data_IF_195266107552
#
_entry.id   IF_195266107552
#
_cell.length_a   1.000
_cell.length_b   1.000
_cell.length_c   1.000
_cell.angle_alpha   90.00
_cell.angle_beta   90.00
_cell.angle_gamma   90.00
#
_symmetry.space_group_name_H-M   'P 1'
#
loop_
_entity.id
_entity.type
_entity.pdbx_description
1 polymer ?
#
# COMPACT_ATOMS: atom_id res chain seq x y z
N UNK A 1 1.91 -45.88 40.92
CA UNK A 1 3.38 -45.37 40.57
C UNK A 1 4.27 -46.09 39.45
N UNK A 2 4.20 -45.42 38.36
CA UNK A 2 5.50 -45.43 36.76
C UNK A 2 5.05 -44.38 36.57
N UNK A 3 5.94 -43.65 36.95
CA UNK A 3 6.92 -42.37 35.83
C UNK A 3 6.78 -42.05 34.56
N UNK A 4 5.97 -41.73 33.48
CA UNK A 4 6.49 -42.20 32.31
C UNK A 4 6.84 -40.72 31.80
N UNK A 5 8.40 -40.75 31.37
CA UNK A 5 9.12 -39.73 31.07
C UNK A 5 8.58 -38.90 29.62
N UNK A 6 8.74 -37.27 29.66
CA UNK A 6 8.85 -36.27 28.69
C UNK A 6 9.35 -36.88 27.62
N UNK A 7 8.32 -36.99 26.38
CA UNK A 7 9.29 -36.38 25.13
C UNK A 7 8.59 -34.83 24.64
N UNK A 8 8.88 -33.61 24.82
CA UNK A 8 8.80 -32.97 24.44
C UNK A 8 9.56 -32.65 23.28
N UNK A 9 8.56 -33.37 22.09
CA UNK A 9 9.41 -33.04 20.20
C UNK A 9 8.93 -31.13 20.34
N UNK A 10 9.72 -30.89 20.40
CA UNK A 10 10.15 -29.42 19.88
C UNK A 10 10.18 -29.51 18.05
N UNK A 11 9.31 -29.56 17.52
CA UNK A 11 9.08 -29.15 16.13
C UNK A 11 9.64 -27.33 15.58
N UNK A 12 11.06 -27.45 16.07
CA UNK A 12 11.52 -26.73 15.35
C UNK A 12 10.49 -26.56 14.01
N UNK A 13 9.69 -26.34 13.53
CA UNK A 13 10.01 -26.23 11.64
C UNK A 13 10.95 -24.45 11.44
N UNK A 14 11.46 -24.94 10.95
CA UNK A 14 12.56 -24.45 10.81
C UNK A 14 12.13 -22.86 9.89
N UNK A 15 11.80 -22.22 10.20
CA UNK A 15 11.27 -20.35 9.69
C UNK A 15 12.48 -20.06 8.95
N UNK A 16 12.51 -20.72 7.43
CA UNK A 16 13.40 -20.06 6.57
C UNK A 16 12.86 -19.83 6.16
N UNK A 17 12.30 -17.87 6.80
CA UNK A 17 11.76 -17.18 5.90
C UNK A 17 13.05 -16.86 4.82
N UNK A 18 13.01 -17.23 3.77
CA UNK A 18 13.18 -16.14 2.93
C UNK A 18 12.75 -14.99 3.04
N UNK A 19 13.63 -14.38 4.43
CA UNK A 19 14.06 -12.84 3.85
C UNK A 19 14.67 -12.99 2.43
N UNK A 20 14.45 -11.99 1.68
CA UNK A 20 15.37 -11.42 0.89
C UNK A 20 16.77 -10.68 1.61
N UNK A 21 17.12 -11.60 1.63
CA UNK A 21 18.36 -11.54 2.65
C UNK A 21 19.60 -10.56 1.94
N UNK A 22 19.32 -9.22 2.29
CA UNK A 22 20.36 -8.64 1.45
C UNK A 22 19.85 -6.85 1.49
N UNK A 23 19.26 -6.34 2.67
CA UNK A 23 19.40 -5.20 2.83
C UNK A 23 19.25 -4.41 4.29
N UNK A 24 19.70 -3.52 4.41
CA UNK A 24 19.89 -2.77 5.81
C UNK A 24 19.15 -1.64 5.64
N UNK A 25 18.47 -1.99 6.44
CA UNK A 25 16.90 -1.10 6.99
C UNK A 25 17.26 0.31 7.01
N UNK A 26 18.98 1.14 7.23
CA UNK A 26 19.27 2.44 7.20
C UNK A 26 19.80 2.77 5.62
N UNK A 27 19.68 2.06 4.55
CA UNK A 27 20.36 2.33 3.51
C UNK A 27 19.63 3.65 2.98
N UNK A 28 20.57 4.49 3.34
CA UNK A 28 20.50 5.56 2.29
C UNK A 28 20.18 5.78 0.44
N UNK A 29 19.02 5.94 0.07
CA UNK A 29 18.98 5.70 -1.54
C UNK A 29 19.45 6.47 -2.10
N UNK A 30 19.88 7.75 -1.64
CA UNK A 30 20.42 9.12 -2.33
C UNK A 30 21.55 8.64 -2.22
N UNK A 31 22.22 7.89 -1.44
CA UNK A 31 24.15 7.98 -1.04
C UNK A 31 24.40 6.77 -1.77
N UNK A 32 23.97 5.73 -2.41
CA UNK A 32 24.27 4.53 -2.79
C UNK A 32 24.61 4.61 -4.29
N UNK A 33 25.61 3.90 -4.85
CA UNK A 33 26.22 4.04 -6.37
C UNK A 33 25.11 3.42 -7.62
N UNK A 34 24.81 3.40 -8.48
CA UNK A 34 24.60 2.93 -9.36
C UNK A 34 24.07 1.56 -9.72
N UNK A 35 25.21 1.26 -9.19
CA UNK A 35 25.23 -0.72 -9.45
C UNK A 35 24.33 -1.55 -8.16
N UNK A 36 24.44 -0.36 -7.48
CA UNK A 36 24.03 -1.17 -5.89
C UNK A 36 22.21 -0.96 -6.15
N UNK A 37 21.75 0.20 -6.97
CA UNK A 37 20.65 0.93 -7.20
C UNK A 37 19.65 -0.23 -8.49
N UNK A 38 20.88 -0.64 -8.77
CA UNK A 38 20.75 -1.85 -10.03
C UNK A 38 19.70 -2.85 -9.40
N UNK A 39 20.97 -3.69 -8.03
CA UNK A 39 20.94 -4.65 -7.47
C UNK A 39 19.47 -4.49 -6.73
N UNK A 40 19.58 -3.46 -5.68
CA UNK A 40 18.49 -3.40 -5.44
C UNK A 40 16.75 -3.96 -6.34
N UNK A 41 16.81 -2.94 -7.18
CA UNK A 41 15.86 -2.84 -8.42
C UNK A 41 15.42 -4.24 -9.06
N UNK A 42 16.55 -5.08 -9.43
CA UNK A 42 16.39 -6.75 -9.89
C UNK A 42 15.73 -7.34 -8.58
N UNK A 43 16.07 -6.93 -7.36
CA UNK A 43 15.54 -8.14 -6.32
C UNK A 43 14.78 -7.77 -6.07
N UNK A 44 13.75 -6.66 -6.48
CA UNK A 44 12.55 -5.96 -6.15
C UNK A 44 11.77 -6.67 -6.84
N UNK A 45 12.22 -6.43 -8.36
CA UNK A 45 11.28 -6.53 -9.52
C UNK A 45 10.82 -8.08 -9.53
N UNK A 46 11.98 -9.36 -9.14
CA UNK A 46 11.95 -10.34 -8.74
C UNK A 46 10.74 -11.20 -7.43
N UNK A 47 10.93 -10.17 -6.15
CA UNK A 47 10.74 -10.90 -5.26
C UNK A 47 9.04 -9.95 -5.77
N UNK A 48 8.59 -9.08 -6.56
CA UNK A 48 7.19 -8.72 -6.44
C UNK A 48 6.25 -9.66 -7.86
N UNK A 49 7.70 -10.46 -8.50
CA UNK A 49 6.78 -11.39 -9.36
C UNK A 49 6.69 -12.48 -8.84
N UNK A 50 7.48 -13.16 -8.06
CA UNK A 50 7.22 -14.01 -7.43
C UNK A 50 6.33 -14.61 -6.20
N UNK A 51 6.18 -13.10 -5.67
CA UNK A 51 5.45 -12.21 -4.76
C UNK A 51 3.78 -11.69 -4.52
N UNK A 52 3.57 -10.71 -3.79
CA UNK A 52 2.36 -10.06 -3.70
C UNK A 52 2.66 -8.78 -3.83
N UNK A 53 2.04 -7.90 -4.20
CA UNK A 53 1.60 -6.17 -3.92
C UNK A 53 0.66 -6.28 -2.87
N UNK A 54 1.07 -5.33 -1.88
CA UNK A 54 0.08 -5.17 -0.93
C UNK A 54 -0.34 -3.57 -1.04
N UNK A 55 -1.40 -3.14 -1.42
CA UNK A 55 -2.06 -2.24 -1.77
C UNK A 55 -2.72 -1.57 -0.29
N UNK A 56 -1.82 -0.38 0.27
CA UNK A 56 -2.03 -0.16 1.67
C UNK A 56 -3.32 1.27 1.19
N UNK A 57 -4.38 0.83 1.92
CA UNK A 57 -5.34 2.09 1.35
C UNK A 57 -6.04 3.07 2.48
N UNK A 58 -6.07 4.14 2.24
CA UNK A 58 -5.91 5.35 2.78
C UNK A 58 -6.85 5.44 3.76
N UNK A 59 -7.35 4.91 4.71
CA UNK A 59 -9.02 4.92 6.20
C UNK A 59 -9.47 6.36 6.14
N UNK A 60 -8.30 7.02 6.50
CA UNK A 60 -8.56 8.78 7.06
C UNK A 60 -8.41 8.65 8.39
N UNK A 61 -8.16 7.57 9.13
CA UNK A 61 -8.65 7.36 10.31
C UNK A 61 -8.48 8.44 11.29
N UNK A 62 -6.92 9.10 11.11
CA UNK A 62 -6.74 9.90 11.61
C UNK A 62 -7.27 11.74 12.35
N UNK A 63 -7.53 12.11 10.55
CA UNK A 63 -8.83 12.92 10.43
C UNK A 63 -10.02 12.98 10.84
N UNK A 64 -10.69 11.54 11.06
CA UNK A 64 -11.60 11.59 11.44
C UNK A 64 -11.90 11.31 13.29
N UNK A 65 -10.78 10.58 13.59
CA UNK A 65 -11.12 10.74 14.79
C UNK A 65 -10.68 12.55 15.54
N UNK A 66 -9.87 12.88 14.96
CA UNK A 66 -9.27 14.62 14.69
C UNK A 66 -10.75 15.40 15.02
N UNK A 67 -12.02 14.90 14.08
CA UNK A 67 -13.18 15.18 13.64
C UNK A 67 -13.94 15.27 14.73
N UNK A 68 -14.24 13.97 15.32
CA UNK A 68 -14.62 12.99 16.43
C UNK A 68 -13.98 14.18 17.35
N UNK A 69 -13.27 14.41 18.24
CA UNK A 69 -12.51 14.43 18.95
C UNK A 69 -13.01 15.89 19.15
N UNK A 70 -13.29 17.37 17.89
CA UNK A 70 -13.68 18.25 18.28
C UNK A 70 -15.15 18.09 18.30
N UNK A 71 -16.10 17.34 17.88
CA UNK A 71 -16.91 17.62 18.11
C UNK A 71 -17.48 16.87 19.70
N UNK A 72 -16.52 16.36 20.78
CA UNK A 72 -16.76 15.33 21.92
C UNK A 72 -16.37 16.68 22.41
N UNK A 73 -15.51 17.81 22.41
CA UNK A 73 -15.06 18.56 23.17
C UNK A 73 -16.08 19.55 24.33
N UNK A 74 -15.47 19.84 25.39
CA UNK A 74 -16.28 20.16 26.89
C UNK A 74 -17.05 22.01 26.13
N UNK A 75 -16.38 22.70 25.33
CA UNK A 75 -17.13 24.30 24.81
C UNK A 75 -17.69 24.28 23.40
N UNK A 76 -18.30 23.05 22.66
CA UNK A 76 -18.74 22.98 21.37
C UNK A 76 -20.57 23.12 21.32
N UNK A 77 -20.88 24.26 20.78
CA UNK A 77 -22.44 24.37 20.75
C UNK A 77 -23.12 22.81 19.76
N UNK A 78 -24.50 22.83 19.64
CA UNK A 78 -24.56 21.50 18.68
C UNK A 78 -24.53 21.96 18.09
N UNK A 79 -24.68 23.58 16.88
CA UNK A 79 -24.31 22.90 15.82
C UNK A 79 -23.21 23.19 15.23
N UNK A 80 -21.87 22.93 15.98
CA UNK A 80 -20.77 23.08 15.49
C UNK A 80 -20.36 21.26 15.92
N UNK A 81 -20.89 20.88 16.47
CA UNK A 81 -20.77 19.17 17.20
C UNK A 81 -21.83 18.43 15.77
N UNK A 82 -22.58 19.14 15.10
CA UNK A 82 -23.53 18.28 14.15
C UNK A 82 -22.51 19.10 13.21
N UNK A 83 -21.98 19.97 12.76
CA UNK A 83 -20.99 20.11 11.99
C UNK A 83 -19.80 19.44 11.89
N UNK A 84 -19.22 18.92 12.71
CA UNK A 84 -17.96 18.26 12.66
C UNK A 84 -18.25 16.74 12.47
N UNK A 85 -19.75 16.30 12.95
CA UNK A 85 -19.72 15.01 12.59
C UNK A 85 -20.63 14.76 11.13
N UNK A 86 -21.09 15.92 10.58
CA UNK A 86 -21.39 15.75 9.18
C UNK A 86 -20.34 15.87 8.32
N UNK A 87 -19.09 16.50 8.95
CA UNK A 87 -17.62 16.48 8.32
C UNK A 87 -17.00 15.08 8.19
N UNK A 88 -16.72 14.35 9.35
CA UNK A 88 -16.38 13.11 9.44
C UNK A 88 -17.11 12.54 9.01
N UNK A 89 -18.26 11.79 9.12
CA UNK A 89 -18.84 11.02 8.15
C UNK A 89 -18.58 11.22 6.56
N UNK A 90 -18.76 12.66 6.01
CA UNK A 90 -18.30 12.68 4.54
C UNK A 90 -17.03 12.29 4.44
N UNK A 91 -16.20 12.78 5.35
CA UNK A 91 -14.70 11.75 4.82
C UNK A 91 -14.72 10.69 4.67
N UNK A 92 -15.40 9.86 5.65
CA UNK A 92 -15.57 8.69 5.51
C UNK A 92 -15.82 7.84 4.37
N UNK A 93 -17.09 8.54 3.87
CA UNK A 93 -17.94 8.16 2.89
C UNK A 93 -16.84 8.33 1.33
N UNK A 94 -15.71 9.64 1.31
CA UNK A 94 -15.47 9.58 0.32
C UNK A 94 -13.70 8.97 0.31
N UNK A 95 -13.30 8.60 1.59
CA UNK A 95 -12.27 7.86 1.70
C UNK A 95 -12.60 6.64 0.89
N UNK A 96 -13.67 5.76 1.49
CA UNK A 96 -14.56 4.41 1.16
C UNK A 96 -14.78 4.71 -0.30
N UNK A 97 -15.26 5.73 -0.66
CA UNK A 97 -15.42 5.45 -2.55
C UNK A 97 -14.32 5.65 -3.13
N UNK A 98 -13.02 6.47 -2.63
CA UNK A 98 -11.85 6.25 -3.42
C UNK A 98 -10.71 4.76 -3.58
N UNK A 99 -11.16 4.41 -2.32
CA UNK A 99 -10.29 2.87 -2.12
C UNK A 99 -11.35 1.87 -2.76
N UNK A 100 -12.68 1.78 -3.07
CA UNK A 100 -13.09 1.04 -3.95
C UNK A 100 -12.87 1.36 -5.55
N UNK A 101 -12.93 2.38 -5.76
CA UNK A 101 -12.22 2.91 -7.04
C UNK A 101 -10.78 2.36 -7.90
N UNK A 102 -9.69 2.64 -6.06
CA UNK A 102 -8.34 1.98 -6.29
C UNK A 102 -8.08 0.95 -6.53
N UNK A 103 -9.06 -0.44 -5.63
CA UNK A 103 -9.26 -1.57 -5.74
C UNK A 103 -10.04 -2.20 -6.91
N UNK A 104 -10.67 -1.76 -7.67
CA UNK A 104 -11.43 -2.03 -8.67
C UNK A 104 -10.75 -1.78 -9.75
N UNK A 105 -9.77 -0.44 -10.04
CA UNK A 105 -8.98 -0.47 -11.10
C UNK A 105 -7.71 -1.34 -10.59
N UNK A 106 -6.97 -1.95 -9.67
CA UNK A 106 -5.80 -2.98 -9.73
C UNK A 106 -6.25 -4.14 -10.52
N UNK A 107 -7.56 -4.67 -9.79
CA UNK A 107 -8.21 -5.64 -9.95
C UNK A 107 -8.68 -5.77 -11.80
N UNK A 108 -8.46 -4.43 -12.26
CA UNK A 108 -8.88 -4.46 -13.55
C UNK A 108 -7.53 -4.38 -14.54
N UNK A 109 -6.43 -3.67 -14.40
CA UNK A 109 -5.74 -3.35 -15.41
C UNK A 109 -4.47 -3.77 -14.51
N UNK A 110 -4.53 -4.29 -13.37
CA UNK A 110 -2.59 -4.66 -12.70
C UNK A 110 -3.07 -6.74 -12.71
N UNK A 111 -2.02 -7.14 -13.07
CA UNK A 111 -1.37 -8.69 -13.56
C UNK A 111 -0.07 -8.58 -13.32
N UNK A 112 0.86 -8.03 -13.02
CA UNK A 112 1.99 -8.49 -12.83
C UNK A 112 2.29 -9.93 -11.67
N UNK A 113 1.68 -9.58 -10.65
CA UNK A 113 1.75 -10.26 -9.39
C UNK A 113 0.81 -10.39 -8.51
N UNK A 114 0.26 -10.81 -7.28
CA UNK A 114 -0.89 -11.08 -6.51
C UNK A 114 -1.00 -9.80 -5.90
N UNK A 115 -2.59 -9.37 -5.72
CA UNK A 115 -2.36 -8.14 -4.68
C UNK A 115 -3.40 -8.35 -3.42
N UNK A 116 -2.66 -7.95 -2.38
CA UNK A 116 -3.74 -7.95 -0.98
C UNK A 116 -3.73 -6.34 -0.62
N UNK A 117 -4.83 -6.57 -0.14
CA UNK A 117 -5.03 -4.55 0.48
C UNK A 117 -5.17 -4.79 2.02
N UNK A 118 -4.87 -3.83 2.52
CA UNK A 118 -4.64 -3.35 3.70
C UNK A 118 -5.36 -1.82 4.37
N UNK A 119 -5.65 -1.50 5.46
CA UNK A 119 -5.97 -0.18 5.91
C UNK A 119 -4.56 0.28 6.10
N UNK A 120 -4.60 1.62 5.91
CA UNK A 120 -3.49 2.04 6.59
C UNK A 120 -2.73 2.58 8.48
N UNK A 121 -4.03 1.89 8.72
CA UNK A 121 -4.26 1.80 10.16
C UNK A 121 -3.34 0.37 10.77
N UNK A 122 -3.38 -0.75 10.02
CA UNK A 122 -2.94 -1.85 9.65
C UNK A 122 -0.87 -1.90 9.50
N UNK A 123 -0.40 -1.20 9.37
CA UNK A 123 1.10 -0.53 9.10
C UNK A 123 2.31 -0.88 10.38
N UNK A 124 1.55 -0.87 11.38
CA UNK A 124 2.69 -1.68 12.51
C UNK A 124 2.18 -3.44 12.57
N UNK A 125 0.78 -3.47 12.07
CA UNK A 125 1.22 -5.12 11.92
C UNK A 125 2.30 -5.99 10.86
N UNK A 126 2.10 -4.76 9.74
CA UNK A 126 2.79 -5.76 8.61
C UNK A 126 4.56 -5.44 8.94
N UNK A 127 4.79 -4.65 9.67
CA UNK A 127 6.34 -4.19 10.35
C UNK A 127 6.80 -5.10 11.41
N UNK A 128 5.71 -5.72 11.91
CA UNK A 128 5.70 -6.87 13.18
C UNK A 128 5.74 -8.09 12.34
N UNK A 129 5.51 -8.14 11.16
CA UNK A 129 5.70 -9.58 10.21
C UNK A 129 4.39 -10.11 10.67
N UNK A 130 3.67 -10.04 11.18
CA UNK A 130 2.14 -10.74 11.31
C UNK A 130 1.88 -10.84 9.60
N UNK A 131 1.11 -12.39 9.78
CA UNK A 131 0.98 -12.84 8.19
C UNK A 131 -0.32 -12.61 7.54
N UNK A 132 -1.60 -12.21 8.56
CA UNK A 132 -3.02 -12.51 8.81
C UNK A 132 -3.79 -12.09 9.40
N UNK A 133 -4.69 -11.63 9.38
CA UNK A 133 -5.96 -11.12 10.23
C UNK A 133 -6.24 -9.77 10.02
N UNK A 134 -5.88 -8.99 8.92
CA UNK A 134 -5.85 -7.23 9.12
C UNK A 134 -6.11 -7.34 7.34
N UNK A 135 -5.80 -7.85 6.27
CA UNK A 135 -6.52 -7.94 5.05
C UNK A 135 -7.46 -8.00 4.77
N UNK A 136 -7.86 -7.23 3.69
CA UNK A 136 -9.24 -6.78 3.21
C UNK A 136 -9.73 -7.44 2.40
N UNK A 137 -10.89 -8.25 2.30
CA UNK A 137 -11.85 -8.79 1.13
C UNK A 137 -11.83 -7.76 0.32
N UNK A 138 -13.25 -8.29 -0.72
CA UNK A 138 -13.71 -7.38 -1.98
C UNK A 138 -14.09 -6.13 -1.55
N UNK A 139 -15.04 -6.71 -0.30
CA UNK A 139 -15.92 -5.64 0.54
C UNK A 139 -15.44 -4.49 0.99
N UNK A 140 -14.23 -4.54 1.31
CA UNK A 140 -13.26 -3.77 2.25
C UNK A 140 -13.10 -4.21 3.46
N UNK A 141 -13.97 -5.18 4.26
CA UNK A 141 -13.76 -6.11 5.07
C UNK A 141 -12.75 -6.74 5.59
N UNK A 142 -12.28 -6.97 7.07
CA UNK A 142 -11.04 -7.39 7.41
C UNK A 142 -11.25 -9.09 7.42
N UNK A 143 -10.36 -9.86 6.51
CA UNK A 143 -10.55 -11.40 6.09
C UNK A 143 -9.79 -12.14 6.70
N UNK A 144 -9.44 -12.74 7.89
CA UNK A 144 -8.73 -13.49 9.00
C UNK A 144 -8.21 -14.54 7.36
N UNK A 145 -8.73 -14.97 6.81
CA UNK A 145 -8.30 -16.42 6.03
C UNK A 145 -7.29 -15.75 5.12
N UNK A 146 -7.08 -14.73 4.45
CA UNK A 146 -6.62 -13.81 3.62
C UNK A 146 -4.72 -13.63 4.48
N UNK A 147 -3.94 -13.92 3.94
CA UNK A 147 -2.52 -14.32 4.70
C UNK A 147 -1.15 -13.98 3.27
N UNK A 148 -0.42 -13.27 3.96
CA UNK A 148 0.51 -13.40 3.26
C UNK A 148 1.48 -14.77 3.16
N UNK A 149 0.89 -15.76 3.89
CA UNK A 149 1.91 -16.56 3.61
C UNK A 149 3.39 -16.94 3.53
N UNK A 150 4.16 -16.13 3.77
CA UNK A 150 5.48 -15.75 3.77
C UNK A 150 5.91 -15.49 2.51
N UNK A 151 4.90 -15.23 1.63
CA UNK A 151 4.97 -15.04 0.43
C UNK A 151 6.11 -13.39 0.46
N UNK A 152 7.13 -13.69 -0.49
CA UNK A 152 7.81 -11.72 -0.76
C UNK A 152 6.93 -10.77 -1.33
N UNK A 153 7.19 -9.51 -0.74
CA UNK A 153 6.14 -8.33 -0.87
C UNK A 153 6.45 -7.05 -1.01
N UNK A 154 6.13 -6.51 -1.59
CA UNK A 154 6.35 -4.68 -1.81
C UNK A 154 5.11 -4.31 -1.18
N UNK A 155 5.39 -2.96 -1.46
CA UNK A 155 3.68 -2.02 -0.62
C UNK A 155 3.69 -0.88 -1.68
N UNK A 156 2.39 -0.52 -2.10
CA UNK A 156 1.93 0.08 -3.17
C UNK A 156 0.88 1.35 -2.19
N UNK A 157 1.22 2.53 -2.58
CA UNK A 157 0.09 3.59 -2.00
C UNK A 157 -0.49 4.04 -2.95
N UNK A 158 -1.65 5.21 -2.82
CA UNK A 158 -1.92 6.04 -3.68
C UNK A 158 -1.50 7.43 -3.11
N UNK A 159 -0.63 8.56 -3.59
CA UNK A 159 -0.45 9.88 -2.89
C UNK A 159 0.88 10.14 -3.47
N UNK A 160 1.78 11.12 -2.58
CA UNK A 160 2.91 11.74 -3.09
C UNK A 160 3.88 10.95 -3.03
N UNK A 161 4.81 10.68 -3.69
CA UNK A 161 6.44 10.43 -3.08
C UNK A 161 7.31 11.51 -2.66
N UNK A 162 8.25 10.97 -1.91
CA UNK A 162 9.57 11.88 -1.38
C UNK A 162 9.72 12.83 -2.64
N UNK A 163 9.79 12.25 -3.57
CA UNK A 163 11.04 12.81 -4.72
C UNK A 163 9.64 14.05 -5.41
N UNK A 164 8.49 13.35 -5.12
CA UNK A 164 7.00 14.33 -5.57
C UNK A 164 6.73 15.75 -4.54
N UNK A 165 6.83 15.40 -3.63
CA UNK A 165 6.35 16.40 -2.32
C UNK A 165 6.49 17.71 -2.69
N UNK A 166 7.14 18.41 -3.70
CA UNK A 166 7.55 19.63 -4.06
C UNK A 166 6.73 20.21 -5.29
N UNK A 167 6.27 18.94 -5.96
CA UNK A 167 5.51 19.47 -7.78
C UNK A 167 3.81 19.33 -6.71
N UNK A 168 3.46 18.31 -6.11
CA UNK A 168 2.19 18.31 -5.54
C UNK A 168 1.86 16.99 -6.13
N UNK A 169 2.43 16.39 -7.20
CA UNK A 169 1.76 15.43 -8.03
C UNK A 169 1.39 13.60 -7.24
N UNK A 170 0.31 13.37 -7.50
CA UNK A 170 0.22 12.12 -7.25
C UNK A 170 0.25 11.25 -7.75
N UNK A 171 0.46 9.89 -7.48
CA UNK A 171 0.20 8.70 -8.36
C UNK A 171 0.31 7.50 -6.88
N UNK A 172 0.73 5.85 -7.84
CA UNK A 172 1.38 5.04 -7.13
C UNK A 172 2.68 5.33 -6.67
N UNK A 173 2.97 5.00 -5.39
CA UNK A 173 4.03 4.89 -4.62
C UNK A 173 4.44 3.45 -4.24
N UNK A 174 5.64 3.21 -4.75
CA UNK A 174 5.66 1.55 -4.48
C UNK A 174 7.49 1.80 -2.98
N UNK A 175 7.19 0.96 -2.59
CA UNK A 175 8.06 0.97 -0.98
C UNK A 175 8.35 -0.99 -1.51
N UNK A 176 9.49 -0.82 -0.54
CA UNK A 176 10.31 -1.90 0.29
C UNK A 176 9.41 -2.81 0.88
N UNK A 177 9.36 -3.65 1.83
CA UNK A 177 9.13 -4.36 3.17
C UNK A 177 9.51 -3.43 4.46
N UNK A 178 10.38 -3.25 4.41
CA UNK A 178 10.71 -1.77 5.06
C UNK A 178 10.21 -0.35 5.68
N UNK A 179 9.18 -0.48 4.17
CA UNK A 179 8.29 1.26 3.68
C UNK A 179 8.94 2.16 3.44
N UNK A 180 9.96 1.20 2.56
CA UNK A 180 11.01 2.75 2.11
C UNK A 180 10.79 2.92 0.73
N UNK A 181 10.51 3.94 0.36
CA UNK A 181 10.36 4.00 -1.31
C UNK A 181 11.58 3.72 -2.25
N UNK A 182 11.42 2.72 -2.81
CA UNK A 182 12.00 2.49 -3.97
C UNK A 182 13.05 3.00 -4.76
N UNK A 183 14.31 3.21 -4.69
CA UNK A 183 15.44 3.96 -5.92
C UNK A 183 14.93 3.68 -7.05
N UNK A 184 15.12 4.41 -8.07
CA UNK A 184 15.62 4.51 -9.45
C UNK A 184 16.43 2.86 -9.63
N UNK A 185 16.97 2.51 -10.76
CA UNK A 185 15.61 2.42 -11.62
C UNK A 185 14.70 2.02 -11.44
N UNK A 186 14.33 1.19 -10.82
CA UNK A 186 12.56 0.81 -10.38
C UNK A 186 11.37 1.62 -10.23
N UNK A 187 10.63 1.13 -10.90
CA UNK A 187 9.16 2.20 -11.45
C UNK A 187 8.82 2.39 -10.09
N UNK A 188 9.28 3.02 -9.07
CA UNK A 188 8.65 3.37 -8.11
C UNK A 188 7.89 4.42 -7.57
N UNK A 189 7.95 5.61 -8.79
CA UNK A 189 6.48 6.24 -9.06
C UNK A 189 5.92 6.43 -10.02
N UNK A 190 4.84 6.17 -10.12
CA UNK A 190 3.56 6.81 -11.59
C UNK A 190 3.24 7.42 -10.99
N UNK A 191 3.10 8.70 -11.61
CA UNK A 191 2.15 10.10 -11.57
C UNK A 191 1.40 9.95 -12.60
N UNK A 192 -0.16 9.96 -11.88
CA UNK A 192 -1.29 10.63 -12.79
C UNK A 192 -0.96 12.19 -13.50
N UNK A 193 -1.49 11.77 -14.98
CA UNK A 193 -1.28 12.70 -15.68
C UNK A 193 -2.37 14.12 -15.16
N UNK A 194 -1.42 15.32 -14.57
CA UNK A 194 -2.49 16.15 -13.59
C UNK A 194 -3.12 17.25 -14.81
N UNK A 195 -2.52 17.33 -15.70
CA UNK A 195 -3.16 18.28 -16.72
C UNK A 195 -4.30 17.71 -17.70
N UNK A 196 -4.74 16.41 -17.87
CA UNK A 196 -5.48 15.66 -18.63
C UNK A 196 -7.02 15.65 -17.53
N UNK A 197 -6.31 15.41 -16.10
CA UNK A 197 -7.28 15.86 -15.20
C UNK A 197 -8.19 16.78 -14.83
N UNK A 198 -7.56 18.05 -15.08
CA UNK A 198 -7.80 19.30 -15.31
C UNK A 198 -8.42 19.43 -16.31
N UNK A 199 -8.18 18.92 -17.32
CA UNK A 199 -9.07 18.95 -18.78
C UNK A 199 -10.19 18.33 -18.52
N UNK A 200 -10.36 17.19 -18.19
CA UNK A 200 -11.23 15.96 -18.15
C UNK A 200 -12.40 16.75 -17.75
N UNK A 201 -12.29 17.08 -16.30
CA UNK A 201 -12.97 17.41 -15.71
C UNK A 201 -13.79 18.99 -15.60
N UNK A 202 -13.01 19.58 -16.30
CA UNK A 202 -13.56 20.68 -16.80
C UNK A 202 -14.56 20.69 -18.34
N UNK A 203 -14.13 19.81 -18.99
CA UNK A 203 -15.20 19.72 -20.58
C UNK A 203 -15.54 18.30 -20.61
N UNK A 204 -15.61 17.54 -19.70
CA UNK A 204 -15.93 15.81 -19.70
C UNK A 204 -16.67 15.76 -18.51
N UNK A 205 -17.77 15.05 -18.05
CA UNK A 205 -17.95 14.55 -16.58
C UNK A 205 -17.35 13.25 -16.56
N UNK A 206 -16.24 13.40 -16.00
CA UNK A 206 -15.06 11.84 -16.16
C UNK A 206 -15.20 11.63 -14.66
N UNK A 207 -15.90 10.39 -14.58
CA UNK A 207 -15.99 9.47 -12.92
C UNK A 207 -14.62 9.75 -12.18
N UNK A 208 -14.21 9.99 -11.43
CA UNK A 208 -12.88 10.02 -10.46
C UNK A 208 -12.16 8.27 -10.86
N UNK A 209 -13.22 7.37 -10.80
CA UNK A 209 -12.78 5.89 -11.25
C UNK A 209 -11.78 5.71 -11.95
N UNK A 210 -11.94 6.25 -13.32
CA UNK A 210 -11.15 6.28 -14.54
C UNK A 210 -10.03 6.61 -14.48
N UNK A 211 -9.47 7.69 -13.64
CA UNK A 211 -8.33 8.12 -13.61
C UNK A 211 -7.65 7.17 -13.19
N UNK A 212 -8.23 6.00 -11.78
CA UNK A 212 -7.54 5.32 -11.49
C UNK A 212 -7.46 3.95 -12.32
N UNK A 213 -8.44 3.71 -12.95
CA UNK A 213 -7.91 2.82 -14.42
C UNK A 213 -6.75 3.30 -14.74
N UNK A 214 -6.52 4.39 -15.83
CA UNK A 214 -5.70 4.97 -16.53
C UNK A 214 -4.34 5.25 -15.86
N UNK A 215 -4.17 5.25 -14.52
CA UNK A 215 -3.23 5.63 -13.73
C UNK A 215 -2.33 3.76 -13.66
N UNK A 216 -3.84 2.60 -13.26
CA UNK A 216 -3.17 1.42 -13.12
C UNK A 216 -2.71 0.60 -14.19
N UNK A 217 -3.16 1.12 -15.63
CA UNK A 217 -2.76 0.40 -16.40
C UNK A 217 -1.26 0.82 -17.21
N UNK A 218 -0.98 2.72 -16.38
CA UNK A 218 0.43 2.92 -16.70
C UNK A 218 1.19 1.93 -15.52
N UNK A 219 0.96 1.90 -14.61
CA UNK A 219 1.35 1.39 -13.42
C UNK A 219 2.48 0.16 -13.78
N UNK A 220 0.84 -0.83 -14.48
CA UNK A 220 1.57 -2.29 -14.71
C UNK A 220 1.92 -2.38 -16.07
N UNK A 221 1.89 -1.54 -16.89
CA UNK A 221 3.07 -1.32 -18.28
C UNK A 221 4.21 -1.14 -18.01
N UNK A 222 4.75 -0.10 -16.85
CA UNK A 222 5.96 -0.30 -16.28
C UNK A 222 6.40 -1.08 -15.51
N UNK A 223 5.80 -1.88 -14.92
CA UNK A 223 6.21 -2.67 -14.35
C UNK A 223 6.66 -4.36 -14.86
N UNK A 224 6.08 -4.17 -16.14
CA UNK A 224 5.99 -5.56 -17.06
C UNK A 224 7.24 -4.94 -17.94
N UNK A 225 7.43 -3.50 -18.16
CA UNK A 225 8.18 -3.56 -18.72
C UNK A 225 9.66 -3.69 -18.44
N UNK A 226 9.78 -2.98 -17.08
CA UNK A 226 11.06 -2.76 -16.17
C UNK A 226 11.65 -4.75 -16.21
N UNK A 227 10.41 -5.35 -15.91
CA UNK A 227 10.84 -6.78 -15.47
C UNK A 227 11.65 -7.46 -17.04
N UNK A 228 10.45 -7.17 -17.90
CA UNK A 228 11.63 -7.49 -19.12
C UNK A 228 12.84 -7.12 -19.65
N UNK A 229 12.99 -5.97 -19.07
CA UNK A 229 14.67 -5.16 -19.27
C UNK A 229 15.86 -5.47 -18.51
N UNK A 230 15.05 -7.00 -17.30
CA UNK A 230 16.12 -7.72 -16.45
C UNK A 230 15.90 -8.50 -16.60
N UNK A 231 15.36 -9.52 -17.35
CA UNK A 231 15.31 -10.88 -17.80
C UNK A 231 15.86 -11.35 -19.31
#
# INVERSE_FOLDING_TARGET
MKILSIIFSLFILGQAAVTAQGYDANTNYDTIDAEKRKEISQLAIRALKDGVLIVRLKTGSKQVAALQKLANGKNVSADERERFEKKAAKWQVEKRLKNQWLMEAFRKKYSFSDVLYMPDTSTQQLKNGVQSGYFLNAEMEVDPSISLDGRPYLVAYYGSSFSSQKTGAEGIVVLDNNLKELPAPFPHFVGMATIKKVFKRLFNKVEEGELYVELLEKFNKKVKGFYKDFN
#
